data_IF_712870674165
#
_entry.id   IF_712870674165
#
_cell.length_a   1.000
_cell.length_b   1.000
_cell.length_c   1.000
_cell.angle_alpha   90.00
_cell.angle_beta   90.00
_cell.angle_gamma   90.00
#
_symmetry.space_group_name_H-M   'P 1'
#
loop_
_entity.id
_entity.type
_entity.pdbx_description
1 polymer ?
#
# COMPACT_ATOMS: atom_id res chain seq x y z
N UNK A 1 -56.60 -19.84 2.87
CA UNK A 1 -56.67 -19.15 1.70
C UNK A 1 -54.94 -17.92 2.24
N UNK A 2 -54.06 -18.43 1.95
CA UNK A 2 -52.46 -17.89 2.23
C UNK A 2 -52.15 -16.69 1.49
N UNK A 3 -51.92 -15.65 1.89
CA UNK A 3 -51.48 -14.44 0.46
C UNK A 3 -49.99 -14.42 0.71
N UNK A 4 -49.36 -14.98 -0.16
CA UNK A 4 -47.69 -14.58 -0.14
C UNK A 4 -47.51 -13.43 -0.58
N UNK A 5 -46.85 -12.83 0.53
CA UNK A 5 -46.68 -10.88 -0.08
C UNK A 5 -45.21 -11.78 -0.07
N UNK A 6 -44.82 -11.27 -1.47
CA UNK A 6 -43.48 -11.51 -1.82
C UNK A 6 -42.70 -9.96 -1.90
N UNK A 7 -41.46 -9.75 -0.92
CA UNK A 7 -40.61 -8.61 -0.94
C UNK A 7 -40.25 -8.37 -2.25
N UNK A 8 -39.44 -7.74 -2.63
CA UNK A 8 -38.83 -7.30 -3.98
C UNK A 8 -37.23 -7.42 -3.42
N UNK A 9 -36.82 -7.97 -3.67
CA UNK A 9 -35.25 -8.21 -3.70
C UNK A 9 -34.48 -6.23 -3.81
N UNK A 10 -33.86 -6.73 -2.81
CA UNK A 10 -32.34 -5.18 -2.77
C UNK A 10 -31.78 -5.59 -3.53
N UNK A 11 -31.66 -4.81 -4.54
CA UNK A 11 -30.53 -4.76 -5.85
C UNK A 11 -29.27 -4.69 -5.38
N UNK A 12 -28.32 -4.84 -5.07
CA UNK A 12 -27.42 -3.86 -4.60
C UNK A 12 -27.05 -2.87 -5.68
N UNK A 13 -26.37 -1.64 -5.00
CA UNK A 13 -26.41 -0.31 -5.22
C UNK A 13 -25.49 -0.51 -6.67
N UNK A 14 -25.61 0.01 -7.99
CA UNK A 14 -25.24 -0.07 -9.00
C UNK A 14 -23.70 0.48 -9.02
N UNK A 15 -22.44 0.05 -9.24
CA UNK A 15 -21.21 0.71 -9.10
C UNK A 15 -21.46 1.90 -9.69
N UNK A 16 -21.11 3.13 -9.13
CA UNK A 16 -20.77 4.31 -9.56
C UNK A 16 -20.25 4.80 -10.77
N UNK A 17 -21.11 4.85 -11.94
CA UNK A 17 -20.77 5.22 -12.73
C UNK A 17 -20.38 6.65 -12.88
N UNK A 18 -18.91 6.51 -12.39
CA UNK A 18 -18.17 7.87 -12.65
C UNK A 18 -17.81 7.94 -14.24
N UNK A 19 -18.74 8.86 -14.55
CA UNK A 19 -18.75 8.67 -16.24
C UNK A 19 -17.67 9.64 -16.54
N UNK A 20 -16.83 8.93 -17.62
CA UNK A 20 -15.83 9.55 -18.18
C UNK A 20 -16.49 10.54 -18.56
N UNK A 21 -16.33 11.83 -18.18
CA UNK A 21 -16.37 13.27 -18.88
C UNK A 21 -16.25 14.38 -17.76
N UNK A 22 -14.93 15.08 -17.48
CA UNK A 22 -14.71 16.72 -17.55
C UNK A 22 -13.67 17.14 -17.01
N UNK A 23 -12.27 17.13 -17.97
CA UNK A 23 -11.08 17.56 -17.83
C UNK A 23 -11.30 19.28 -17.95
N UNK A 24 -12.75 20.07 -17.87
CA UNK A 24 -12.08 20.74 -17.07
C UNK A 24 -14.00 21.67 -16.38
N UNK A 25 -13.79 22.51 -15.42
CA UNK A 25 -12.14 23.38 -14.74
C UNK A 25 -12.77 22.81 -13.40
N UNK A 26 -11.63 21.46 -12.63
CA UNK A 26 -11.03 21.35 -11.28
C UNK A 26 -10.94 22.61 -10.42
N UNK A 27 -9.90 23.36 -11.32
CA UNK A 27 -9.29 24.73 -11.03
C UNK A 27 -10.60 25.76 -10.81
N UNK A 28 -11.48 26.20 -11.20
CA UNK A 28 -12.19 27.26 -11.34
C UNK A 28 -13.40 27.11 -10.25
N UNK A 29 -13.57 25.43 -10.26
CA UNK A 29 -14.69 24.96 -9.21
C UNK A 29 -14.26 24.94 -7.89
N UNK A 30 -13.26 25.23 -7.41
CA UNK A 30 -12.47 25.14 -5.68
C UNK A 30 -12.94 26.24 -5.05
N UNK A 31 -13.64 26.28 -3.57
CA UNK A 31 -14.13 27.30 -3.49
C UNK A 31 -13.20 27.22 -1.73
N UNK A 32 -12.39 28.31 -1.25
CA UNK A 32 -11.51 27.97 0.04
C UNK A 32 -12.69 27.25 1.03
N UNK A 33 -14.12 28.41 1.05
CA UNK A 33 -15.02 28.10 2.21
C UNK A 33 -15.87 27.13 2.23
N UNK A 34 -15.32 26.34 1.16
CA UNK A 34 -15.98 25.08 1.33
C UNK A 34 -14.73 23.98 2.46
N UNK A 35 -13.61 24.24 1.93
CA UNK A 35 -13.15 23.57 2.81
C UNK A 35 -12.80 24.07 4.27
N UNK A 36 -12.70 25.16 4.43
CA UNK A 36 -13.26 25.61 5.86
C UNK A 36 -14.86 25.06 6.72
N UNK A 37 -15.75 24.71 5.73
CA UNK A 37 -16.76 24.04 6.11
C UNK A 37 -16.69 22.35 6.47
N UNK A 38 -15.94 22.17 5.09
CA UNK A 38 -15.71 20.57 5.92
C UNK A 38 -14.89 20.29 7.00
N UNK A 39 -13.86 21.20 7.35
CA UNK A 39 -13.07 21.15 8.05
C UNK A 39 -13.55 21.17 9.33
N UNK A 40 -14.46 21.94 9.53
CA UNK A 40 -15.53 22.11 10.59
C UNK A 40 -16.41 20.74 10.90
N UNK A 41 -17.02 20.21 9.92
CA UNK A 41 -17.47 19.34 10.03
C UNK A 41 -16.50 17.83 10.30
N UNK A 42 -15.65 17.60 10.02
CA UNK A 42 -14.55 16.50 10.50
C UNK A 42 -14.35 17.32 12.01
N UNK A 43 -13.83 18.15 12.33
CA UNK A 43 -13.47 18.90 13.77
C UNK A 43 -14.73 18.10 14.54
N UNK A 44 -15.61 18.25 14.23
CA UNK A 44 -17.12 18.02 14.60
C UNK A 44 -17.06 16.39 15.04
N UNK A 45 -16.85 15.42 13.54
CA UNK A 45 -17.03 13.96 14.00
C UNK A 45 -15.92 13.62 14.41
N UNK A 46 -14.76 14.13 14.61
CA UNK A 46 -13.90 13.97 15.60
C UNK A 46 -13.66 14.15 17.28
N UNK A 47 -14.25 15.51 17.68
CA UNK A 47 -14.96 15.55 18.97
C UNK A 47 -15.99 14.13 18.79
N UNK A 48 -15.63 13.58 20.37
CA UNK A 48 -16.78 12.65 20.40
C UNK A 48 -17.94 12.95 21.10
N UNK A 49 -18.07 13.80 21.32
CA UNK A 49 -19.52 14.69 21.52
C UNK A 49 -19.44 16.34 21.58
N UNK A 50 -20.84 17.18 20.32
CA UNK A 50 -20.56 18.02 20.13
C UNK A 50 -21.27 18.68 20.66
N UNK A 51 -21.02 19.82 21.62
CA UNK A 51 -21.91 20.29 22.26
C UNK A 51 -22.32 21.54 21.39
N UNK A 52 -23.39 21.24 20.54
CA UNK A 52 -23.75 22.64 19.51
C UNK A 52 -24.92 23.31 20.46
N UNK A 53 -24.14 24.28 19.97
CA UNK A 53 -25.01 26.17 21.31
C UNK A 53 -26.40 25.76 21.19
N UNK A 54 -27.13 25.28 20.75
CA UNK A 54 -28.43 25.57 21.06
C UNK A 54 -28.41 24.49 22.34
N UNK A 55 -28.92 25.35 23.53
CA UNK A 55 -29.04 25.59 25.01
C UNK A 55 -30.38 25.13 25.14
N UNK A 56 -30.42 23.75 25.23
CA UNK A 56 -31.85 23.13 25.98
C UNK A 56 -32.10 23.27 27.05
N UNK A 57 -33.29 23.80 28.25
CA UNK A 57 -33.38 24.08 29.20
C UNK A 57 -32.80 23.38 30.02
N UNK A 58 -31.61 24.09 31.02
CA UNK A 58 -31.02 23.68 32.05
C UNK A 58 -32.28 23.13 33.44
N UNK A 59 -32.06 21.80 33.71
CA UNK A 59 -32.71 21.54 35.06
C UNK A 59 -31.63 21.83 35.70
N UNK A 60 -31.67 21.99 36.89
CA UNK A 60 -30.79 22.35 37.80
C UNK A 60 -30.94 21.08 39.03
N UNK A 61 -31.59 20.49 39.20
CA UNK A 61 -32.20 19.25 40.46
C UNK A 61 -32.63 18.46 39.45
N UNK A 62 -32.12 17.17 39.53
CA UNK A 62 -32.91 15.92 38.91
C UNK A 62 -32.84 14.90 39.93
N UNK A 63 -33.87 14.60 40.73
CA UNK A 63 -34.07 14.09 42.62
C UNK A 63 -32.87 14.77 43.30
N UNK A 64 -31.89 13.83 43.96
CA UNK A 64 -31.39 15.08 44.79
C UNK A 64 -29.87 14.76 44.19
N UNK A 65 -29.89 14.61 42.91
CA UNK A 65 -28.53 15.30 42.45
C UNK A 65 -28.72 16.64 41.16
N UNK A 66 -27.23 17.08 41.16
CA UNK A 66 -27.34 18.75 40.87
C UNK A 66 -26.76 18.45 39.57
N UNK A 67 -27.55 18.59 38.57
CA UNK A 67 -27.21 19.55 37.46
C UNK A 67 -26.29 20.45 37.16
N UNK A 68 -25.11 20.42 36.50
CA UNK A 68 -24.72 22.18 35.76
C UNK A 68 -24.92 21.91 34.36
N UNK A 69 -25.10 23.26 33.59
CA UNK A 69 -25.39 23.06 32.51
C UNK A 69 -24.47 22.24 31.34
N UNK A 70 -23.16 22.79 31.78
CA UNK A 70 -21.86 21.56 31.28
C UNK A 70 -22.68 20.24 30.84
N UNK A 71 -22.68 19.14 32.22
CA UNK A 71 -22.99 17.94 32.34
C UNK A 71 -24.08 17.59 31.67
N UNK A 72 -25.14 18.61 31.44
CA UNK A 72 -26.17 18.14 30.62
C UNK A 72 -25.89 18.37 29.11
N UNK A 73 -25.56 19.37 29.07
CA UNK A 73 -24.57 19.84 27.38
C UNK A 73 -24.36 18.55 26.77
N UNK A 74 -23.31 17.61 28.06
CA UNK A 74 -22.29 16.48 27.84
C UNK A 74 -23.31 15.52 27.59
N UNK A 75 -24.37 15.25 28.57
CA UNK A 75 -25.47 14.50 28.41
C UNK A 75 -26.46 14.41 26.82
N UNK A 76 -26.69 15.72 26.61
CA UNK A 76 -27.74 15.78 25.37
C UNK A 76 -26.59 15.28 24.02
N UNK A 77 -25.59 15.72 24.25
CA UNK A 77 -23.98 15.81 22.81
C UNK A 77 -24.35 13.80 23.04
N UNK A 78 -23.83 13.32 23.99
CA UNK A 78 -23.88 12.02 24.19
C UNK A 78 -24.90 10.95 23.67
N UNK A 79 -26.16 11.52 24.35
CA UNK A 79 -27.49 10.72 23.82
C UNK A 79 -27.59 10.91 22.40
N UNK A 80 -27.36 12.16 21.62
CA UNK A 80 -27.53 12.47 20.37
C UNK A 80 -26.76 11.10 19.07
N UNK A 81 -25.54 10.75 20.01
CA UNK A 81 -24.69 9.91 19.45
C UNK A 81 -24.79 8.39 19.11
N UNK A 82 -24.82 7.97 20.42
CA UNK A 82 -25.25 7.07 21.47
C UNK A 82 -26.38 5.99 21.51
N UNK A 83 -27.58 7.29 21.25
CA UNK A 83 -28.83 6.62 21.54
C UNK A 83 -29.29 6.11 22.60
N UNK A 84 -30.37 6.34 23.33
CA UNK A 84 -31.44 6.08 24.36
C UNK A 84 -30.30 4.64 25.24
N UNK A 85 -29.79 3.76 24.45
CA UNK A 85 -30.04 2.26 25.05
C UNK A 85 -28.68 2.25 25.71
N UNK A 86 -27.46 2.90 25.36
CA UNK A 86 -26.51 3.43 26.04
C UNK A 86 -25.99 4.01 27.53
N UNK A 87 -26.48 3.58 28.12
CA UNK A 87 -26.67 4.35 29.41
C UNK A 87 -25.45 4.62 30.32
N UNK A 88 -24.24 3.35 29.70
CA UNK A 88 -22.97 3.32 30.31
C UNK A 88 -21.88 4.23 29.65
N UNK A 89 -22.66 4.11 28.34
CA UNK A 89 -21.41 5.00 27.16
C UNK A 89 -21.55 6.44 27.62
N UNK A 90 -23.11 6.95 27.68
CA UNK A 90 -23.72 8.49 28.03
C UNK A 90 -23.03 8.87 29.75
N UNK A 91 -23.35 7.42 30.43
CA UNK A 91 -22.38 8.74 31.95
C UNK A 91 -20.64 8.25 32.20
N UNK A 92 -19.89 7.15 30.78
CA UNK A 92 -18.76 7.69 31.26
C UNK A 92 -18.28 8.79 30.05
N UNK A 93 -19.43 9.40 29.00
CA UNK A 93 -19.03 10.43 28.22
C UNK A 93 -19.38 11.98 29.37
N UNK A 94 -20.39 11.83 30.36
CA UNK A 94 -20.25 12.85 31.11
C UNK A 94 -19.16 12.70 31.88
N UNK A 95 -18.87 11.96 32.58
CA UNK A 95 -17.74 11.56 33.31
C UNK A 95 -18.08 12.02 35.07
N UNK A 96 -18.47 12.76 35.38
CA UNK A 96 -18.87 13.04 36.79
C UNK A 96 -20.07 12.38 37.65
N UNK A 97 -21.02 11.98 36.25
CA UNK A 97 -22.44 11.14 36.83
C UNK A 97 -21.89 9.57 36.71
N UNK A 98 -23.01 9.07 37.41
CA UNK A 98 -22.85 7.53 37.93
C UNK A 98 -24.32 7.16 36.89
N UNK A 99 -23.94 5.87 36.72
CA UNK A 99 -24.79 5.08 35.87
C UNK A 99 -26.47 5.54 36.43
N UNK A 100 -26.39 5.44 37.74
CA UNK A 100 -28.06 5.36 37.58
C UNK A 100 -28.48 7.11 37.59
N UNK A 101 -27.90 7.90 38.07
CA UNK A 101 -27.67 9.11 37.95
C UNK A 101 -27.98 9.53 36.57
N UNK A 102 -27.64 9.19 35.41
CA UNK A 102 -27.19 8.98 34.24
C UNK A 102 -29.08 8.57 33.71
N UNK A 103 -29.43 7.17 34.38
CA UNK A 103 -30.54 6.50 33.78
C UNK A 103 -31.74 7.12 34.56
N UNK A 104 -31.74 8.06 35.69
CA UNK A 104 -33.00 8.84 36.66
C UNK A 104 -33.50 10.09 35.87
N UNK A 105 -31.99 10.90 35.05
CA UNK A 105 -32.82 11.46 33.77
C UNK A 105 -32.67 10.97 32.52
N UNK A 106 -33.04 10.24 32.09
CA UNK A 106 -33.47 9.52 31.25
C UNK A 106 -34.72 9.20 31.54
N UNK A 107 -35.30 8.64 32.54
CA UNK A 107 -36.27 8.19 32.72
C UNK A 107 -37.58 9.45 33.22
N UNK A 108 -36.83 10.50 33.57
CA UNK A 108 -37.65 11.75 33.72
C UNK A 108 -37.80 12.32 32.68
N UNK A 109 -36.90 12.32 31.39
CA UNK A 109 -37.45 12.75 30.32
C UNK A 109 -38.62 11.85 29.60
N UNK A 110 -38.59 10.48 29.75
CA UNK A 110 -39.50 9.42 29.16
C UNK A 110 -40.70 9.46 29.95
N UNK A 111 -41.02 10.05 31.18
CA UNK A 111 -42.36 10.29 32.02
C UNK A 111 -42.71 11.31 31.30
N UNK A 112 -41.67 12.61 31.30
CA UNK A 112 -42.24 13.92 31.15
C UNK A 112 -42.66 14.01 29.51
N UNK A 113 -42.23 13.02 28.54
CA UNK A 113 -42.94 12.92 27.48
C UNK A 113 -44.12 11.78 27.39
N UNK A 114 -44.18 10.97 28.26
CA UNK A 114 -45.37 9.82 28.26
C UNK A 114 -46.56 11.07 28.99
N UNK A 115 -46.23 11.86 29.66
CA UNK A 115 -47.39 12.57 30.54
C UNK A 115 -47.81 13.65 29.59
N UNK A 116 -46.96 14.22 29.10
CA UNK A 116 -47.20 15.63 28.24
C UNK A 116 -47.96 14.95 27.14
N UNK A 117 -49.17 15.75 26.91
CA UNK A 117 -50.30 15.45 26.06
C UNK A 117 -50.21 15.76 24.47
N UNK A 118 -48.16 16.01 24.78
CA UNK A 118 -47.86 16.40 23.17
C UNK A 118 -47.46 14.91 22.66
N UNK A 119 -48.57 14.89 21.63
CA UNK A 119 -49.29 14.27 20.30
C UNK A 119 -47.26 13.73 20.00
N UNK A 120 -47.12 12.06 20.31
CA UNK A 120 -46.14 11.11 19.70
C UNK A 120 -45.53 12.25 18.62
N UNK A 121 -44.15 12.38 18.38
CA UNK A 121 -43.98 13.31 17.09
C UNK A 121 -43.99 12.66 15.93
N UNK A 122 -45.09 13.19 15.11
CA UNK A 122 -45.61 12.40 13.95
C UNK A 122 -44.91 12.23 13.13
N UNK A 123 -44.66 11.45 12.59
CA UNK A 123 -44.00 11.81 10.83
C UNK A 123 -43.62 12.65 9.93
N UNK A 124 -44.85 13.69 10.40
CA UNK A 124 -45.23 15.03 10.24
C UNK A 124 -43.77 16.21 10.89
N UNK A 125 -43.58 16.07 12.05
CA UNK A 125 -42.94 17.01 13.24
C UNK A 125 -41.49 16.37 12.57
N UNK A 126 -40.99 14.70 12.59
CA UNK A 126 -39.63 14.69 12.19
C UNK A 126 -39.66 14.99 10.61
N UNK A 127 -39.04 16.17 10.26
CA UNK A 127 -38.44 16.59 9.03
C UNK A 127 -38.32 15.10 8.04
N UNK A 128 -39.05 14.58 7.42
CA UNK A 128 -38.51 13.31 6.58
C UNK A 128 -37.32 13.58 5.68
N UNK A 129 -35.71 12.74 6.26
CA UNK A 129 -35.10 12.68 5.76
C UNK A 129 -35.34 13.69 4.47
N UNK A 130 -34.75 15.12 4.00
CA UNK A 130 -34.63 15.80 3.71
C UNK A 130 -34.19 15.34 2.34
N UNK A 131 -34.13 14.27 1.39
CA UNK A 131 -33.38 13.81 0.10
C UNK A 131 -32.71 15.03 -0.34
N UNK A 132 -31.07 15.37 -0.63
CA UNK A 132 -30.23 15.95 -0.86
C UNK A 132 -30.62 15.89 -2.54
N UNK A 133 -31.23 16.84 -3.17
CA UNK A 133 -31.89 17.18 -4.41
C UNK A 133 -30.32 16.47 -4.74
N UNK A 134 -30.90 15.95 -6.66
CA UNK A 134 -29.62 15.07 -7.19
C UNK A 134 -28.87 16.91 -7.89
N UNK A 135 -29.34 17.70 -7.98
CA UNK A 135 -28.60 19.12 -8.44
C UNK A 135 -27.76 19.42 -7.04
N UNK A 136 -27.82 19.07 -5.66
CA UNK A 136 -27.10 19.78 -4.51
C UNK A 136 -26.07 18.56 -4.49
N UNK A 137 -26.26 17.36 -4.87
CA UNK A 137 -25.57 16.24 -4.60
C UNK A 137 -24.46 16.49 -5.70
N UNK A 138 -24.68 16.61 -7.12
CA UNK A 138 -23.97 17.08 -8.42
C UNK A 138 -22.43 17.67 -7.91
N UNK A 139 -23.27 18.99 -7.04
CA UNK A 139 -22.27 20.18 -6.79
C UNK A 139 -21.31 19.53 -5.22
N UNK A 140 -21.99 19.02 -4.65
CA UNK A 140 -21.11 18.92 -3.60
C UNK A 140 -20.14 17.84 -4.19
N UNK A 141 -20.32 16.92 -5.25
CA UNK A 141 -19.44 16.07 -5.61
C UNK A 141 -18.21 16.78 -6.11
N UNK A 142 -19.28 17.69 -6.97
CA UNK A 142 -18.05 18.38 -8.23
C UNK A 142 -17.40 19.59 -7.11
N UNK A 143 -17.64 20.09 -5.74
CA UNK A 143 -16.83 20.86 -4.49
C UNK A 143 -15.78 19.69 -4.45
N UNK A 144 -16.09 18.64 -3.96
CA UNK A 144 -14.95 17.34 -3.53
C UNK A 144 -13.81 17.26 -4.17
N UNK A 145 -14.27 17.04 -5.75
CA UNK A 145 -12.84 16.78 -6.58
C UNK A 145 -11.96 17.73 -6.43
N UNK A 146 -12.83 19.20 -6.59
CA UNK A 146 -12.18 20.14 -6.65
C UNK A 146 -11.45 20.07 -5.45
N UNK A 147 -11.59 20.26 -4.38
CA UNK A 147 -10.52 20.00 -3.32
C UNK A 147 -9.82 19.17 -3.43
N UNK A 148 -9.86 17.96 -3.87
CA UNK A 148 -8.99 16.97 -4.11
C UNK A 148 -8.06 17.19 -4.72
N UNK A 149 -8.71 17.70 -5.74
CA UNK A 149 -7.85 18.25 -7.20
C UNK A 149 -6.53 19.54 -6.34
N UNK A 150 -6.80 20.15 -5.45
CA UNK A 150 -6.14 21.40 -4.75
C UNK A 150 -4.79 20.70 -4.13
N UNK A 151 -5.40 19.81 -3.11
CA UNK A 151 -4.66 18.75 -1.92
C UNK A 151 -3.69 18.19 -2.88
N UNK A 152 -3.63 17.34 -4.02
CA UNK A 152 -2.92 16.75 -4.95
C UNK A 152 -1.61 17.51 -5.36
N UNK A 153 -2.42 18.75 -5.69
CA UNK A 153 -1.53 19.70 -6.41
C UNK A 153 -0.33 20.70 -5.37
N UNK A 154 -1.03 20.71 -3.80
CA UNK A 154 -0.51 21.10 -3.09
C UNK A 154 1.11 20.53 -2.61
N UNK A 155 0.31 19.08 -2.13
CA UNK A 155 1.15 17.72 -2.03
C UNK A 155 2.54 17.74 -2.98
N UNK A 156 2.25 18.05 -4.34
CA UNK A 156 2.96 17.33 -5.31
C UNK A 156 4.11 18.80 -5.33
N UNK A 157 3.92 20.27 -5.34
CA UNK A 157 4.34 21.07 -4.86
C UNK A 157 5.40 21.02 -3.87
N UNK A 158 5.20 20.73 -2.66
CA UNK A 158 5.47 20.27 -1.92
C UNK A 158 6.72 19.18 -1.74
N UNK A 159 6.41 18.04 -2.58
CA UNK A 159 7.27 16.85 -2.87
C UNK A 159 8.27 17.53 -3.65
N UNK A 160 7.94 18.43 -4.83
CA UNK A 160 8.74 19.26 -6.07
C UNK A 160 9.65 20.18 -4.86
N UNK A 161 9.78 20.74 -3.68
CA UNK A 161 10.12 21.35 -3.10
C UNK A 161 11.32 20.84 -1.92
N UNK A 162 11.42 19.64 -1.62
CA UNK A 162 11.98 18.66 -1.20
C UNK A 162 12.66 17.76 -2.02
N UNK A 163 12.34 17.32 -2.75
CA UNK A 163 12.98 16.20 -4.01
C UNK A 163 13.33 16.73 -5.00
N UNK A 164 12.97 17.69 -5.78
CA UNK A 164 13.29 18.19 -7.23
C UNK A 164 12.80 17.83 -8.04
N UNK A 165 13.69 17.15 -8.96
CA UNK A 165 13.55 16.72 -10.28
C UNK A 165 12.79 14.90 -10.00
N UNK A 166 13.17 14.38 -9.19
CA UNK A 166 12.89 13.01 -8.65
C UNK A 166 11.76 12.87 -7.11
N UNK A 167 10.85 13.95 -7.53
CA UNK A 167 9.77 14.00 -6.50
C UNK A 167 8.59 13.23 -6.82
N UNK A 168 8.80 12.74 -8.21
CA UNK A 168 7.41 11.65 -8.66
C UNK A 168 7.89 10.80 -9.23
N UNK A 169 7.84 9.21 -8.82
CA UNK A 169 8.53 8.37 -9.64
C UNK A 169 7.39 7.17 -10.43
N UNK A 170 7.82 7.93 -11.93
CA UNK A 170 6.74 7.28 -12.88
C UNK A 170 7.53 5.98 -12.78
N UNK A 171 7.37 5.15 -13.97
CA UNK A 171 7.38 3.74 -14.44
C UNK A 171 9.31 4.05 -14.68
N UNK A 172 9.25 5.51 -15.69
CA UNK A 172 10.45 5.76 -16.65
C UNK A 172 11.19 6.32 -15.48
N UNK A 173 11.14 6.88 -14.41
CA UNK A 173 12.01 7.46 -13.88
C UNK A 173 12.73 6.32 -13.07
N UNK A 174 11.74 5.20 -12.43
CA UNK A 174 11.74 4.09 -11.66
C UNK A 174 12.77 2.96 -12.30
N UNK A 175 12.61 3.05 -13.78
CA UNK A 175 13.98 2.51 -14.35
C UNK A 175 15.16 2.91 -14.36
N UNK A 176 14.96 4.67 -14.89
CA UNK A 176 16.56 5.32 -14.52
C UNK A 176 17.43 4.67 -13.36
N UNK A 177 16.62 5.17 -11.85
CA UNK A 177 16.93 5.03 -11.21
C UNK A 177 17.41 3.54 -10.97
N UNK A 178 16.69 2.43 -10.97
CA UNK A 178 17.29 1.18 -10.84
C UNK A 178 18.68 0.59 -11.94
N UNK A 179 18.38 1.20 -13.16
CA UNK A 179 19.57 1.00 -13.68
C UNK A 179 20.32 2.14 -13.29
N UNK A 180 20.64 3.00 -12.84
CA UNK A 180 21.68 3.91 -11.75
C UNK A 180 22.24 2.80 -10.60
N UNK A 181 21.38 1.89 -9.90
CA UNK A 181 22.08 1.20 -8.76
C UNK A 181 22.88 0.09 -9.23
N UNK A 182 22.13 -0.54 -10.77
CA UNK A 182 22.61 -1.27 -11.21
C UNK A 182 23.93 -0.85 -11.92
N UNK A 183 24.77 -0.25 -11.28
CA UNK A 183 25.98 -0.42 -11.59
C UNK A 183 26.49 -1.83 -12.58
N UNK A 184 27.07 -1.97 -13.44
CA UNK A 184 26.97 -3.04 -14.19
C UNK A 184 28.50 -3.95 -13.10
N UNK A 185 27.88 -4.65 -11.90
CA UNK A 185 28.66 -5.69 -11.60
C UNK A 185 29.98 -6.08 -12.47
N UNK A 186 30.78 -5.32 -11.97
CA UNK A 186 32.53 -5.76 -12.90
C UNK A 186 32.54 -7.55 -12.92
N UNK A 187 32.21 -7.08 -14.30
CA UNK A 187 32.13 -8.39 -14.54
C UNK A 187 33.54 -8.69 -14.26
N UNK A 188 33.31 -10.08 -13.64
CA UNK A 188 34.72 -10.09 -13.34
C UNK A 188 35.78 -10.35 -14.70
N UNK A 189 36.43 -9.30 -14.11
CA UNK A 189 37.63 -9.16 -15.64
C UNK A 189 37.76 -10.46 -16.60
N UNK A 190 37.13 -10.07 -17.58
CA UNK A 190 37.28 -11.67 -18.18
C UNK A 190 38.54 -11.93 -18.50
N UNK A 191 38.98 -12.93 -17.55
CA UNK A 191 40.44 -13.36 -17.49
C UNK A 191 40.62 -14.04 -19.01
N UNK A 192 41.50 -12.88 -19.40
CA UNK A 192 41.81 -13.12 -21.13
C UNK A 192 42.21 -14.81 -21.02
N UNK A 193 41.56 -15.77 -21.86
CA UNK A 193 41.60 -16.99 -22.14
C UNK A 193 43.32 -17.27 -22.61
N UNK A 194 43.59 -18.91 -22.77
CA UNK A 194 44.81 -18.97 -23.67
C UNK A 194 45.14 -18.57 -24.66
N UNK A 195 46.42 -18.33 -25.39
CA UNK A 195 46.62 -18.32 -26.29
C UNK A 195 45.77 -19.13 -27.71
N UNK A 196 45.12 -18.97 -28.81
CA UNK A 196 45.02 -19.43 -29.77
C UNK A 196 45.57 -20.97 -29.95
N UNK A 197 46.76 -20.97 -29.81
CA UNK A 197 47.44 -22.19 -29.73
C UNK A 197 47.58 -23.29 -28.69
N UNK A 198 47.46 -22.33 -28.02
CA UNK A 198 47.62 -23.40 -26.28
C UNK A 198 46.08 -23.59 -26.10
N UNK A 199 45.28 -23.04 -26.53
CA UNK A 199 43.42 -23.89 -26.88
C UNK A 199 43.66 -24.55 -27.67
N UNK A 200 43.54 -24.88 -28.66
CA UNK A 200 43.60 -26.00 -29.48
C UNK A 200 44.39 -27.00 -28.97
N UNK A 201 45.29 -26.88 -28.40
CA UNK A 201 46.19 -28.13 -27.79
C UNK A 201 45.40 -28.08 -25.98
N UNK A 202 44.69 -27.83 -25.46
CA UNK A 202 44.06 -27.94 -24.47
C UNK A 202 45.29 -27.53 -22.97
N UNK A 203 46.34 -26.71 -23.61
CA UNK A 203 47.31 -26.90 -22.73
C UNK A 203 47.05 -25.28 -21.80
N UNK A 204 48.20 -25.29 -20.62
CA UNK A 204 48.68 -23.92 -20.12
C UNK A 204 48.66 -23.52 -20.81
N UNK A 205 48.70 -22.15 -20.76
CA UNK A 205 49.17 -21.01 -21.32
C UNK A 205 49.89 -20.06 -20.21
N UNK A 206 50.98 -19.70 -20.58
CA UNK A 206 51.86 -18.96 -19.74
C UNK A 206 51.63 -17.26 -19.63
N UNK A 207 51.13 -16.99 -21.08
CA UNK A 207 50.61 -15.46 -20.88
C UNK A 207 51.49 -14.87 -21.44
N UNK A 208 53.07 -15.25 -21.53
CA UNK A 208 54.21 -14.36 -22.10
C UNK A 208 53.69 -14.55 -23.79
N UNK A 209 54.24 -13.98 -24.85
CA UNK A 209 54.32 -13.01 -26.53
C UNK A 209 55.86 -13.32 -26.42
N UNK A 210 56.24 -14.86 -27.34
CA UNK A 210 55.20 -16.02 -27.34
C UNK A 210 55.33 -16.71 -25.88
N UNK A 211 54.21 -17.51 -25.87
CA UNK A 211 54.04 -18.37 -24.66
C UNK A 211 54.82 -19.35 -24.53
N UNK A 212 55.93 -19.86 -23.35
CA UNK A 212 56.70 -20.49 -23.13
C UNK A 212 56.43 -21.85 -23.52
N UNK A 213 54.91 -22.52 -23.82
CA UNK A 213 54.87 -23.51 -24.28
C UNK A 213 54.70 -23.67 -25.76
N UNK A 214 54.56 -22.11 -27.00
CA UNK A 214 53.73 -22.32 -28.14
C UNK A 214 55.87 -22.00 -28.52
N UNK A 215 56.83 -21.58 -27.84
CA UNK A 215 58.24 -21.37 -28.11
C UNK A 215 58.87 -22.88 -28.35
N UNK A 216 58.40 -23.66 -27.15
CA UNK A 216 58.62 -25.44 -27.54
C UNK A 216 58.42 -26.14 -28.59
N UNK A 217 56.92 -25.43 -29.25
CA UNK A 217 56.83 -26.25 -29.90
C UNK A 217 57.13 -25.52 -31.46
N UNK A 218 58.00 -24.73 -31.34
CA UNK A 218 58.13 -24.03 -32.84
C UNK A 218 57.40 -23.16 -33.44
N UNK A 219 55.97 -23.00 -32.94
CA UNK A 219 55.04 -22.17 -32.99
C UNK A 219 54.83 -20.84 -32.74
N UNK A 220 55.82 -20.18 -33.22
CA UNK A 220 55.51 -18.61 -32.02
C UNK A 220 54.54 -17.71 -32.91
N UNK A 221 54.68 -17.83 -34.16
CA UNK A 221 53.46 -17.49 -35.20
C UNK A 221 52.51 -17.77 -35.17
N UNK A 222 52.27 -18.61 -34.33
CA UNK A 222 50.73 -19.16 -33.63
C UNK A 222 50.31 -19.01 -32.83
N UNK A 223 50.80 -18.17 -31.69
CA UNK A 223 50.48 -17.49 -30.47
C UNK A 223 49.95 -16.42 -30.35
N UNK A 224 48.92 -16.44 -31.28
CA UNK A 224 48.28 -14.75 -31.10
C UNK A 224 46.61 -15.07 -30.03
N UNK A 225 46.76 -14.05 -28.89
CA UNK A 225 45.84 -13.73 -28.35
C UNK A 225 44.59 -12.37 -28.90
N UNK A 226 43.35 -13.57 -28.88
CA UNK A 226 42.05 -12.94 -29.35
C UNK A 226 41.92 -11.65 -28.46
N UNK A 227 42.11 -10.85 -29.62
CA UNK A 227 41.68 -8.81 -29.03
C UNK A 227 40.17 -9.06 -28.88
N UNK A 228 40.07 -8.49 -27.92
CA UNK A 228 38.68 -8.29 -26.99
C UNK A 228 37.98 -6.76 -28.25
N UNK A 229 37.17 -7.45 -28.88
CA UNK A 229 36.13 -6.35 -30.08
C UNK A 229 35.33 -6.13 -28.24
N UNK A 230 35.97 -4.65 -28.01
CA UNK A 230 34.30 -4.27 -27.58
C UNK A 230 33.35 -4.15 -28.21
N UNK A 231 31.94 -4.30 -28.27
CA UNK A 231 31.15 -4.36 -28.47
C UNK A 231 30.41 -2.61 -29.03
N UNK A 232 31.08 -2.51 -30.11
CA UNK A 232 30.30 -0.92 -30.44
C UNK A 232 29.81 -0.61 -29.73
N UNK A 233 29.47 0.44 -28.92
CA UNK A 233 28.72 1.14 -28.11
C UNK A 233 27.66 1.99 -29.79
N UNK A 234 26.28 1.85 -29.75
CA UNK A 234 25.56 2.44 -30.46
C UNK A 234 25.21 3.68 -30.06
N UNK A 235 26.48 4.48 -31.13
CA UNK A 235 25.51 6.35 -31.42
C UNK A 235 24.55 6.58 -31.32
N UNK A 236 23.83 6.89 -29.87
CA UNK A 236 22.58 7.31 -29.63
C UNK A 236 23.01 8.93 -29.45
N UNK A 237 22.47 9.81 -29.88
CA UNK A 237 22.83 10.78 -29.76
C UNK A 237 22.22 11.43 -28.47
N UNK A 238 23.10 11.83 -27.73
CA UNK A 238 23.02 11.90 -26.33
C UNK A 238 22.53 13.34 -26.38
N UNK A 239 21.65 13.53 -26.38
CA UNK A 239 21.05 15.37 -25.59
C UNK A 239 21.25 14.93 -24.49
N UNK A 240 22.31 14.78 -23.37
CA UNK A 240 22.78 15.59 -22.46
C UNK A 240 22.62 17.03 -21.88
N UNK A 241 21.20 17.28 -21.46
CA UNK A 241 21.13 17.85 -20.89
C UNK A 241 21.76 17.74 -19.52
N UNK A 242 22.71 18.52 -18.75
CA UNK A 242 23.70 18.36 -17.42
C UNK A 242 22.54 18.68 -16.55
N UNK A 243 22.38 17.93 -15.91
CA UNK A 243 22.13 17.60 -14.76
C UNK A 243 23.04 16.95 -13.93
N UNK A 244 23.58 17.44 -13.27
CA UNK A 244 24.46 17.41 -12.01
C UNK A 244 24.48 16.30 -11.32
N UNK A 245 25.41 14.73 -10.92
CA UNK A 245 25.53 14.19 -10.29
C UNK A 245 24.32 13.65 -10.02
N UNK A 246 23.79 12.53 -10.00
CA UNK A 246 22.38 11.60 -10.01
C UNK A 246 22.49 11.24 -8.68
N UNK A 247 21.21 11.58 -7.90
CA UNK A 247 21.55 11.63 -6.93
C UNK A 247 21.10 9.65 -6.57
N UNK A 248 21.82 8.91 -6.15
CA UNK A 248 21.95 7.21 -5.66
C UNK A 248 20.45 7.84 -5.19
N UNK A 249 19.26 6.99 -4.94
CA UNK A 249 18.36 7.47 -3.97
C UNK A 249 19.03 5.77 -3.34
N UNK A 250 18.87 5.64 -1.92
CA UNK A 250 19.46 4.80 -1.38
C UNK A 250 18.09 3.88 -1.29
N UNK A 251 17.37 4.78 -1.48
CA UNK A 251 16.07 3.72 -0.82
C UNK A 251 16.10 2.31 -2.15
N UNK A 252 15.94 2.35 -3.45
CA UNK A 252 15.98 1.75 -4.60
C UNK A 252 17.18 0.81 -4.67
N UNK A 253 18.16 0.70 -3.74
CA UNK A 253 19.05 -0.46 -3.34
C UNK A 253 18.52 -1.51 -2.86
N UNK A 254 17.18 -1.15 -2.05
CA UNK A 254 16.37 -2.70 -1.21
C UNK A 254 14.92 -2.85 -1.71
N UNK A 255 14.68 -1.73 -2.45
CA UNK A 255 12.93 -1.85 -3.10
C UNK A 255 12.82 -1.62 -4.48
N UNK A 256 12.84 -2.51 -5.47
CA UNK A 256 12.56 -2.38 -6.53
C UNK A 256 11.27 -1.56 -6.88
N UNK A 257 11.46 -0.26 -7.48
CA UNK A 257 10.29 0.52 -7.69
C UNK A 257 9.67 0.08 -8.71
N UNK A 258 10.42 -0.31 -9.54
CA UNK A 258 9.53 -0.76 -11.08
C UNK A 258 8.97 -1.70 -10.86
N UNK A 259 9.55 -2.90 -10.40
CA UNK A 259 8.26 -4.09 -10.11
C UNK A 259 7.53 -3.33 -9.25
N UNK A 260 7.64 -2.77 -7.82
CA UNK A 260 6.14 -2.19 -7.32
C UNK A 260 5.37 -1.63 -8.54
N UNK A 261 5.58 -0.80 -8.91
CA UNK A 261 4.33 0.10 -10.21
C UNK A 261 3.78 -0.69 -11.16
N UNK A 262 5.03 -2.02 -11.78
CA UNK A 262 4.31 -3.18 -12.43
C UNK A 262 3.25 -3.81 -11.81
N UNK A 263 3.36 -4.13 -10.64
CA UNK A 263 2.53 -4.87 -9.77
C UNK A 263 1.19 -4.41 -9.66
N UNK A 264 1.27 -2.84 -9.54
CA UNK A 264 0.13 -1.90 -8.78
C UNK A 264 -0.63 -1.82 -10.53
N UNK A 265 0.06 -2.00 -11.79
CA UNK A 265 -0.41 -1.82 -13.11
C UNK A 265 -1.28 -3.12 -13.46
N UNK A 266 -0.59 -3.97 -13.14
CA UNK A 266 -1.31 -5.46 -13.61
C UNK A 266 -2.25 -5.92 -12.65
N UNK A 267 -1.76 -5.94 -11.59
CA UNK A 267 -2.86 -6.45 -10.03
C UNK A 267 -3.58 -6.15 -9.21
N UNK A 268 -3.01 -4.65 -8.64
CA UNK A 268 -3.58 -4.40 -7.70
C UNK A 268 -4.38 -3.62 -8.01
N UNK A 269 -4.05 -2.46 -9.07
CA UNK A 269 -5.31 -1.79 -9.54
C UNK A 269 -6.23 -1.87 -10.59
N UNK A 270 -6.01 -3.34 -10.97
CA UNK A 270 -6.54 -3.73 -12.27
C UNK A 270 -7.78 -5.13 -12.16
N UNK A 271 -8.75 -4.56 -11.89
CA UNK A 271 -10.18 -5.10 -11.26
C UNK A 271 -10.48 -6.00 -12.69
N UNK A 272 -10.70 -7.27 -12.61
CA UNK A 272 -11.24 -8.05 -13.44
C UNK A 272 -12.66 -7.35 -14.16
N UNK A 273 -13.25 -7.07 -15.41
CA UNK A 273 -14.46 -6.35 -15.59
C UNK A 273 -15.93 -7.18 -15.05
N UNK A 274 -15.52 -8.70 -14.55
CA UNK A 274 -16.32 -9.41 -14.63
C UNK A 274 -16.92 -9.74 -13.26
N UNK A 275 -15.87 -9.41 -12.38
CA UNK A 275 -16.56 -9.03 -11.08
C UNK A 275 -16.27 -7.85 -10.64
N UNK A 276 -18.09 -8.04 -9.78
CA UNK A 276 -18.15 -6.49 -9.00
C UNK A 276 -17.10 -5.62 -8.05
N UNK A 277 -16.27 -5.23 -8.69
CA UNK A 277 -14.78 -4.97 -7.56
C UNK A 277 -15.28 -3.66 -6.85
N UNK A 278 -15.19 -2.94 -5.83
CA UNK A 278 -15.65 -2.41 -5.33
C UNK A 278 -14.80 -0.53 -5.59
N UNK A 279 -13.27 -1.22 -6.02
CA UNK A 279 -12.54 0.05 -6.55
C UNK A 279 -12.45 0.20 -7.85
N UNK A 280 -12.28 1.47 -8.07
CA UNK A 280 -12.14 1.68 -9.46
C UNK A 280 -11.00 1.17 -10.34
N UNK A 281 -10.70 0.88 -11.55
CA UNK A 281 -9.88 0.62 -12.38
C UNK A 281 -8.48 1.47 -12.35
N UNK A 282 -7.36 1.75 -12.86
CA UNK A 282 -6.65 2.75 -12.48
C UNK A 282 -6.84 3.93 -13.66
N UNK A 283 -7.27 3.07 -14.64
CA UNK A 283 -7.67 4.36 -15.79
C UNK A 283 -8.27 5.51 -15.08
N UNK A 284 -9.40 5.00 -14.44
CA UNK A 284 -10.56 6.07 -13.83
C UNK A 284 -9.56 6.81 -12.19
N UNK A 285 -8.66 6.53 -12.00
CA UNK A 285 -7.98 7.17 -10.87
C UNK A 285 -7.02 8.09 -11.31
N UNK A 286 -6.77 8.12 -13.05
CA UNK A 286 -5.55 9.29 -13.49
C UNK A 286 -5.95 10.63 -12.88
N UNK A 287 -4.88 11.12 -12.62
CA UNK A 287 -4.72 12.73 -12.75
C UNK A 287 -3.70 13.29 -14.12
N UNK A 288 -3.75 14.79 -13.95
CA UNK A 288 -3.33 15.50 -14.33
C UNK A 288 -1.42 15.41 -14.23
N UNK A 289 -1.28 14.85 -12.94
CA UNK A 289 0.39 14.40 -12.59
C UNK A 289 0.34 13.11 -13.12
N UNK A 290 -0.10 12.21 -13.02
CA UNK A 290 -0.40 10.53 -13.16
C UNK A 290 -0.94 10.13 -14.25
N UNK A 291 -0.71 10.03 -15.53
CA UNK A 291 -1.42 9.11 -16.49
C UNK A 291 -1.37 7.31 -15.93
N UNK A 292 -0.48 6.82 -15.34
CA UNK A 292 -0.20 5.67 -15.42
C UNK A 292 0.08 5.22 -13.22
N UNK A 293 -0.34 4.62 -12.62
CA UNK A 293 0.66 4.15 -11.32
C UNK A 293 2.19 4.44 -11.56
N UNK A 294 1.98 5.57 -10.03
CA UNK A 294 3.14 6.53 -9.95
C UNK A 294 2.92 6.79 -8.13
N UNK A 295 4.20 6.71 -7.78
CA UNK A 295 4.46 7.35 -6.60
C UNK A 295 5.25 8.37 -5.60
N UNK A 296 4.32 8.98 -4.99
CA UNK A 296 5.63 10.32 -4.42
C UNK A 296 6.92 9.69 -3.59
N UNK A 297 7.95 10.33 -4.06
CA UNK A 297 9.46 10.49 -3.18
C UNK A 297 9.01 9.85 -1.59
N UNK A 298 8.65 10.74 -0.72
CA UNK A 298 8.11 10.39 0.31
C UNK A 298 7.34 9.07 0.53
N UNK A 299 6.59 8.42 -0.05
CA UNK A 299 6.04 7.05 -0.10
C UNK A 299 6.83 5.99 -0.25
N UNK A 300 7.80 6.09 -1.06
CA UNK A 300 9.05 5.27 -1.39
C UNK A 300 9.99 5.17 -0.24
N UNK A 301 10.36 6.46 0.44
CA UNK A 301 10.98 6.94 1.55
C UNK A 301 10.70 6.15 2.67
N UNK A 302 8.84 5.99 2.68
CA UNK A 302 8.37 5.61 4.37
C UNK A 302 8.02 4.16 4.20
N UNK A 303 7.90 3.40 2.86
CA UNK A 303 8.09 2.37 2.47
C UNK A 303 9.46 1.29 2.93
N UNK A 304 10.72 2.31 2.89
CA UNK A 304 11.92 2.19 2.90
C UNK A 304 12.08 1.92 4.80
N UNK A 305 11.62 2.81 4.88
CA UNK A 305 11.65 3.02 6.58
C UNK A 305 11.21 1.90 7.27
N UNK A 306 9.80 1.45 6.81
CA UNK A 306 8.77 0.37 7.66
C UNK A 306 9.75 -0.72 7.05
N UNK A 307 9.76 -1.34 6.13
CA UNK A 307 11.05 -2.62 5.80
C UNK A 307 11.66 -2.03 6.47
N UNK A 308 13.05 -1.17 6.94
CA UNK A 308 14.10 -1.67 7.55
C UNK A 308 13.51 -1.81 9.08
N UNK A 309 12.82 -1.17 9.64
CA UNK A 309 11.91 -1.34 11.24
C UNK A 309 11.74 -2.68 11.08
N UNK A 310 11.12 -3.10 10.48
CA UNK A 310 10.49 -4.57 10.69
C UNK A 310 11.67 -4.96 10.17
N UNK A 311 12.76 -5.36 9.41
CA UNK A 311 13.84 -6.36 9.36
C UNK A 311 14.55 -6.18 10.71
N UNK A 312 14.83 -4.83 10.96
CA UNK A 312 15.51 -4.49 12.66
C UNK A 312 15.04 -5.43 13.64
N UNK A 313 13.58 -5.14 13.88
CA UNK A 313 13.19 -5.73 14.42
C UNK A 313 13.34 -6.97 14.83
N UNK A 314 12.91 -7.84 13.40
CA UNK A 314 13.36 -9.50 12.94
C UNK A 314 14.68 -9.97 13.32
N UNK A 315 15.68 -9.18 12.86
CA UNK A 315 17.13 -9.73 13.00
C UNK A 315 17.14 -9.63 14.86
N UNK A 316 16.93 -8.26 15.71
CA UNK A 316 17.24 -8.15 16.55
C UNK A 316 16.39 -9.58 17.13
N UNK A 317 15.27 -9.93 17.08
CA UNK A 317 14.36 -11.13 17.82
C UNK A 317 15.26 -12.02 17.83
N UNK A 318 15.41 -12.65 16.28
CA UNK A 318 16.19 -14.03 15.69
C UNK A 318 17.70 -13.52 17.23
N UNK A 319 18.42 -13.26 16.86
CA UNK A 319 19.69 -12.54 17.73
C UNK A 319 19.68 -12.72 19.00
N UNK A 320 18.33 -12.29 19.91
CA UNK A 320 17.88 -12.73 21.01
C UNK A 320 17.76 -14.01 21.43
N UNK A 321 16.85 -14.84 19.91
CA UNK A 321 16.60 -15.91 20.60
C UNK A 321 17.59 -16.94 20.33
N UNK A 322 18.34 -16.70 19.01
CA UNK A 322 20.03 -17.46 18.80
C UNK A 322 21.23 -17.28 20.34
N UNK A 323 20.74 -16.17 20.91
CA UNK A 323 21.84 -15.88 21.61
C UNK A 323 21.53 -16.75 22.95
N UNK A 324 19.71 -16.83 23.50
CA UNK A 324 19.05 -17.67 24.58
C UNK A 324 19.58 -19.22 24.09
N UNK A 325 18.93 -19.42 22.92
CA UNK A 325 20.06 -20.82 22.95
C UNK A 325 21.39 -21.72 22.85
N UNK A 326 21.94 -20.36 22.28
CA UNK A 326 23.96 -20.42 22.82
C UNK A 326 23.98 -20.62 24.58
N UNK A 327 23.11 -19.54 25.08
CA UNK A 327 23.49 -19.64 26.61
C UNK A 327 23.31 -21.18 26.95
N UNK A 328 21.85 -21.59 26.88
CA UNK A 328 21.19 -22.97 27.37
C UNK A 328 22.21 -24.13 27.48
N UNK A 329 22.76 -23.57 25.59
CA UNK A 329 23.52 -25.01 25.41
C UNK A 329 24.97 -24.70 26.00
N UNK A 330 25.41 -24.01 26.59
CA UNK A 330 26.61 -24.00 26.85
C UNK A 330 27.03 -24.93 27.63
N UNK A 331 26.06 -25.41 28.97
CA UNK A 331 26.48 -26.73 29.37
C UNK A 331 26.69 -28.13 29.12
N UNK A 332 26.39 -28.36 27.63
CA UNK A 332 26.63 -29.48 27.17
C UNK A 332 27.54 -29.06 26.02
N UNK A 333 29.02 -29.73 27.14
CA UNK A 333 30.27 -30.05 26.23
C UNK A 333 29.99 -30.84 24.42
N UNK A 334 29.26 -30.19 23.87
CA UNK A 334 29.25 -31.05 22.62
C UNK A 334 29.81 -29.47 21.21
N UNK A 335 31.19 -30.37 20.64
CA UNK A 335 32.21 -29.68 20.40
C UNK A 335 31.78 -28.91 19.08
N UNK A 336 30.21 -29.20 18.42
CA UNK A 336 29.51 -28.19 17.00
C UNK A 336 28.66 -27.48 17.76
N UNK A 337 28.81 -26.72 18.98
CA UNK A 337 27.88 -25.53 18.99
C UNK A 337 28.52 -24.39 18.50
N UNK A 338 28.58 -24.10 17.00
CA UNK A 338 28.79 -23.12 16.53
C UNK A 338 28.04 -21.75 16.60
N UNK A 339 28.51 -20.54 16.90
CA UNK A 339 27.73 -19.34 17.34
C UNK A 339 26.53 -18.88 15.57
N UNK A 340 25.99 -19.77 15.41
CA UNK A 340 25.13 -19.33 14.31
C UNK A 340 23.70 -19.17 14.15
N UNK A 341 23.38 -18.27 14.04
CA UNK A 341 21.43 -17.88 13.87
C UNK A 341 20.65 -19.41 13.38
N UNK A 342 19.96 -20.22 13.83
CA UNK A 342 19.36 -21.47 13.13
C UNK A 342 17.86 -20.70 12.21
N UNK A 343 17.86 -22.11 12.02
CA UNK A 343 16.02 -21.63 10.89
C UNK A 343 15.05 -21.60 12.20
N UNK A 344 15.23 -22.26 13.45
CA UNK A 344 14.38 -22.12 14.33
C UNK A 344 13.94 -21.01 15.32
N UNK A 345 15.40 -20.20 15.20
CA UNK A 345 15.47 -19.19 16.17
C UNK A 345 14.96 -17.70 15.43
N UNK A 346 14.72 -18.21 14.20
CA UNK A 346 13.68 -17.05 13.42
C UNK A 346 12.78 -17.13 13.04
N UNK A 347 12.00 -18.52 13.02
CA UNK A 347 10.29 -19.14 13.36
C UNK A 347 9.80 -18.56 14.39
N UNK A 348 10.87 -18.95 15.62
CA UNK A 348 10.15 -18.61 17.22
C UNK A 348 10.32 -16.91 17.04
N UNK A 349 11.33 -15.95 16.47
CA UNK A 349 11.26 -14.90 16.48
C UNK A 349 10.21 -14.20 15.37
N UNK A 350 9.83 -15.00 14.67
CA UNK A 350 8.37 -14.77 13.77
C UNK A 350 7.40 -14.70 14.56
N UNK A 351 7.30 -15.56 15.34
CA UNK A 351 5.90 -16.17 16.11
C UNK A 351 5.81 -15.03 17.24
N UNK A 352 6.85 -15.14 17.97
CA UNK A 352 6.83 -13.88 18.97
C UNK A 352 6.53 -12.51 18.59
N UNK A 353 7.01 -12.10 17.14
CA UNK A 353 6.17 -10.82 16.47
C UNK A 353 4.93 -10.90 15.64
N UNK A 354 4.21 -11.91 16.29
CA UNK A 354 2.99 -12.33 15.36
C UNK A 354 2.54 -11.44 14.49
N UNK A 355 4.34 -11.87 13.09
CA UNK A 355 3.89 -12.14 12.19
C UNK A 355 3.08 -13.57 11.56
N UNK A 356 3.09 -13.18 9.93
CA UNK A 356 3.16 -14.99 9.36
C UNK A 356 4.31 -15.12 8.91
N UNK A 357 4.49 -17.01 9.20
CA UNK A 357 5.42 -17.30 8.59
C UNK A 357 5.93 -17.36 7.03
N UNK A 358 4.66 -17.55 6.17
CA UNK A 358 4.93 -17.84 4.95
C UNK A 358 3.85 -16.23 3.95
N UNK A 359 4.42 -16.17 2.75
CA UNK A 359 3.83 -15.06 2.02
C UNK A 359 2.21 -15.94 0.83
N UNK A 360 2.40 -17.06 0.75
CA UNK A 360 1.87 -17.70 -0.02
C UNK A 360 0.45 -17.34 0.04
N UNK A 361 -0.34 -17.27 1.86
CA UNK A 361 -1.44 -17.02 1.75
C UNK A 361 -1.69 -15.83 1.45
N UNK A 362 -0.59 -14.73 1.40
CA UNK A 362 -1.20 -13.43 1.09
C UNK A 362 -1.70 -13.63 -0.56
N UNK A 363 -0.81 -13.99 -1.45
CA UNK A 363 -0.69 -14.27 -2.81
C UNK A 363 -2.30 -15.02 -2.93
N UNK A 364 -2.29 -16.28 -2.21
CA UNK A 364 -3.59 -16.92 -2.64
C UNK A 364 -4.64 -15.78 -2.51
N UNK A 365 -5.11 -15.49 -1.66
CA UNK A 365 -5.64 -14.14 -1.54
C UNK A 365 -5.87 -13.19 -2.59
N UNK A 366 -4.63 -12.73 -3.07
CA UNK A 366 -4.52 -11.31 -3.88
C UNK A 366 -5.76 -12.11 -5.14
N UNK A 367 -5.80 -13.46 -5.85
CA UNK A 367 -6.00 -13.79 -6.74
C UNK A 367 -7.63 -13.85 -6.54
N UNK A 368 -8.37 -14.09 -5.08
CA UNK A 368 -9.83 -13.84 -5.21
C UNK A 368 -9.71 -12.17 -5.17
N UNK A 369 -9.46 -11.42 -4.25
CA UNK A 369 -9.16 -10.02 -4.03
C UNK A 369 -9.12 -9.01 -5.67
N UNK A 370 -8.31 -9.55 -6.53
CA UNK A 370 -8.23 -8.99 -7.72
C UNK A 370 -9.10 -9.65 -8.99
N UNK A 371 -9.87 -10.66 -8.40
CA UNK A 371 -10.80 -10.95 -9.55
C UNK A 371 -9.57 -11.83 -10.32
N UNK A 372 -8.67 -12.36 -10.47
CA UNK A 372 -7.72 -12.93 -11.35
C UNK A 372 -7.88 -14.49 -11.65
N UNK A 373 -7.92 -14.73 -12.85
CA UNK A 373 -7.62 -16.14 -13.52
C UNK A 373 -6.29 -16.75 -13.33
N UNK A 374 -5.97 -18.42 -12.96
CA UNK A 374 -4.65 -18.81 -13.07
C UNK A 374 -4.88 -20.11 -13.93
N UNK A 375 -3.88 -19.99 -14.40
CA UNK A 375 -3.74 -20.59 -15.90
C UNK A 375 -2.46 -21.55 -15.17
N UNK A 376 -2.52 -22.80 -15.54
CA UNK A 376 -1.42 -23.93 -15.31
C UNK A 376 -0.82 -24.17 -16.32
N UNK A 377 0.52 -24.09 -16.34
CA UNK A 377 1.71 -24.25 -17.66
C UNK A 377 1.37 -25.42 -17.84
N UNK A 378 0.97 -26.41 -17.31
CA UNK A 378 1.28 -27.53 -18.57
C UNK A 378 -0.47 -28.15 -19.29
N UNK A 379 -1.25 -27.46 -19.57
CA UNK A 379 -2.46 -27.50 -19.91
C UNK A 379 -2.77 -26.47 -21.54
N UNK A 380 -2.21 -25.48 -21.76
CA UNK A 380 -2.97 -24.73 -22.07
C UNK A 380 -1.93 -23.86 -23.17
N UNK A 381 -0.93 -24.78 -23.65
CA UNK A 381 -0.36 -24.08 -24.86
C UNK A 381 -1.20 -24.30 -26.53
N UNK A 382 -2.25 -24.47 -26.23
CA UNK A 382 -2.91 -24.31 -27.62
C UNK A 382 -3.72 -23.69 -28.07
N UNK A 383 -4.59 -22.85 -26.82
CA UNK A 383 -5.32 -21.65 -27.01
C UNK A 383 -4.80 -20.48 -27.29
N UNK A 384 -3.36 -20.00 -27.51
CA UNK A 384 -2.46 -18.98 -27.37
C UNK A 384 -2.43 -17.85 -28.78
N UNK A 385 -3.54 -17.69 -29.52
CA UNK A 385 -3.31 -16.40 -30.57
C UNK A 385 -3.72 -15.42 -30.42
N UNK A 386 -2.67 -14.35 -29.46
CA UNK A 386 -3.26 -12.52 -29.78
C UNK A 386 -1.64 -12.08 -28.66
N UNK A 387 -2.22 -12.43 -27.46
CA UNK A 387 -1.89 -11.79 -26.33
C UNK A 387 -0.21 -12.25 -25.81
N UNK A 388 0.63 -11.26 -25.68
CA UNK A 388 2.04 -11.97 -25.22
C UNK A 388 2.38 -11.72 -23.92
N UNK A 389 1.90 -12.62 -22.80
CA UNK A 389 2.20 -12.55 -21.23
C UNK A 389 3.09 -11.94 -20.82
N UNK A 390 2.98 -10.72 -19.48
CA UNK A 390 3.79 -10.76 -18.83
C UNK A 390 3.90 -11.60 -17.55
N UNK A 391 5.64 -12.60 -17.70
CA UNK A 391 5.57 -13.42 -16.75
C UNK A 391 5.98 -12.88 -15.43
N UNK A 392 5.65 -12.76 -14.54
CA UNK A 392 5.79 -12.01 -13.18
C UNK A 392 6.74 -13.54 -12.26
N UNK A 393 7.98 -13.52 -12.60
CA UNK A 393 8.63 -14.77 -11.99
C UNK A 393 8.57 -14.13 -10.41
N UNK A 394 7.67 -14.87 -9.39
CA UNK A 394 7.51 -14.73 -7.95
C UNK A 394 9.02 -15.31 -7.11
N UNK A 395 10.10 -15.74 -7.81
CA UNK A 395 11.21 -15.96 -7.15
C UNK A 395 12.34 -15.83 -7.92
N UNK A 396 13.67 -15.34 -7.40
CA UNK A 396 15.13 -16.07 -8.35
C UNK A 396 15.13 -17.31 -8.28
N UNK A 397 15.12 -17.76 -9.52
CA UNK A 397 15.87 -19.43 -9.29
C UNK A 397 17.06 -19.86 -8.92
N UNK A 398 17.53 -19.07 -8.40
CA UNK A 398 18.76 -19.18 -7.96
C UNK A 398 19.45 -20.28 -6.81
N UNK A 399 18.53 -20.94 -5.87
CA UNK A 399 18.73 -21.90 -5.12
C UNK A 399 18.23 -23.57 -5.57
N UNK A 400 19.41 -23.73 -6.07
CA UNK A 400 19.22 -25.37 -7.15
C UNK A 400 18.79 -26.59 -6.11
N UNK A 401 18.01 -26.31 -4.98
CA UNK A 401 18.40 -27.51 -3.71
C UNK A 401 16.07 -27.37 -3.44
N UNK A 402 15.31 -26.74 -4.06
CA UNK A 402 14.06 -27.06 -3.82
C UNK A 402 13.14 -27.30 -5.19
N UNK A 403 12.87 -28.42 -5.59
CA UNK A 403 11.81 -29.28 -6.53
C UNK A 403 10.53 -29.19 -5.52
N UNK A 404 9.96 -27.83 -5.79
CA UNK A 404 8.64 -27.61 -5.93
C UNK A 404 8.01 -26.50 -6.51
N UNK A 405 7.11 -26.62 -7.49
CA UNK A 405 6.91 -26.64 -8.30
C UNK A 405 7.17 -24.98 -8.75
N UNK A 406 7.27 -24.80 -9.74
CA UNK A 406 7.59 -23.35 -10.48
C UNK A 406 5.77 -22.68 -10.39
N UNK A 407 5.37 -21.95 -10.31
CA UNK A 407 4.09 -21.01 -10.61
C UNK A 407 4.46 -19.93 -10.76
N UNK A 408 4.48 -19.61 -12.35
CA UNK A 408 4.29 -18.38 -13.27
C UNK A 408 2.96 -17.81 -13.46
N UNK A 409 2.77 -16.73 -12.59
CA UNK A 409 1.45 -16.46 -13.13
C UNK A 409 1.75 -15.54 -14.62
N UNK A 410 0.47 -15.85 -15.25
CA UNK A 410 0.67 -15.13 -16.67
C UNK A 410 -0.94 -14.46 -17.10
N UNK A 411 -0.64 -13.13 -17.28
CA UNK A 411 -1.78 -12.11 -17.58
C UNK A 411 -1.29 -11.75 -18.81
N UNK A 412 -2.69 -11.85 -19.13
CA UNK A 412 -3.46 -10.87 -20.43
C UNK A 412 -3.32 -9.47 -20.59
#
# INVERSE_FOLDING_TARGET
MAESSSQPAHSPPAPRRQSQARDAPRKHAYKDAYRQLYNAHVARAVARFDTDGQRSQSTKYVGASRWSAKEQDDFYAALARLGRSDVAGIAAAIGTKSIPETQALLLLFHDAASQADTAPLKPRDIPAAFDVGSACGEQLELQADALAWYEERCDAYEEEQKYGPLWLITPQVAAQIEGATETPRRGGRVIVGACTACKKFKQKCDRETPCGNCQRRKKNTECIYPQQQQPAKPVFQDKKQAMGADPLIPEATLLKPRVMLALSKTLFMNPSPTVPYPWAHWSECTSDLAREPSMYRSALKTFHALVVSVTKRLVQTALIQATSRLRAQRYRVDRNNRPVVKRQDVRTAIDILRMKRDGRERWRGVVSRCGLEVYDEDEDEEERVGSTPVVVPLYDNNDSDTAEMDWSIYIE
#
